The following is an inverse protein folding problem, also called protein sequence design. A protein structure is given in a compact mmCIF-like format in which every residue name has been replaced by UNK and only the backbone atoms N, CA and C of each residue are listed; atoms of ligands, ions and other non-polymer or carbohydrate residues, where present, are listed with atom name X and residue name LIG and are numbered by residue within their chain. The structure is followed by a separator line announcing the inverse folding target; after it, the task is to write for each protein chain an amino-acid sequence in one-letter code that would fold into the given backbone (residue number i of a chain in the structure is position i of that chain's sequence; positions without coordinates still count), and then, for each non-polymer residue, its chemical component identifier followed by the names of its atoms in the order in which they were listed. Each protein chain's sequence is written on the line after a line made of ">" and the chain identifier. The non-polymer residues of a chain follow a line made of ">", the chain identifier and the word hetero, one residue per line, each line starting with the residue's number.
data_IF_185702048030
#
_entry.id   IF_185702048030
#
_cell.length_a   1.000
_cell.length_b   1.000
_cell.length_c   1.000
_cell.angle_alpha   90.00
_cell.angle_beta   90.00
_cell.angle_gamma   90.00
#
_symmetry.space_group_name_H-M   'P 1'
#
loop_
_entity.id
_entity.type
_entity.pdbx_description
1 polymer ?
#
# COMPACT_ATOMS: atom_id res chain seq x y z
N UNK A 1 3.14 33.26 66.58
CA UNK A 1 4.47 32.05 66.46
C UNK A 1 3.45 30.76 65.51
N UNK A 2 4.26 30.65 64.66
CA UNK A 2 3.93 29.66 63.34
C UNK A 2 3.14 30.00 62.37
N UNK A 3 4.05 30.29 61.20
CA UNK A 3 4.05 29.95 59.54
C UNK A 3 3.25 29.93 58.27
N UNK A 4 3.26 30.34 57.70
CA UNK A 4 2.59 30.03 56.58
C UNK A 4 3.51 30.10 55.24
N UNK A 5 3.57 28.67 54.56
CA UNK A 5 4.33 29.22 53.21
C UNK A 5 3.08 29.93 52.33
N UNK A 6 4.07 30.46 51.45
CA UNK A 6 3.14 30.91 49.97
C UNK A 6 3.15 30.19 49.03
N UNK A 7 1.83 30.18 48.53
CA UNK A 7 1.43 29.15 47.27
C UNK A 7 1.86 30.55 45.85
N UNK A 8 1.85 29.35 44.74
CA UNK A 8 1.61 29.74 43.64
C UNK A 8 2.66 30.92 42.57
N UNK A 9 3.64 30.86 42.10
CA UNK A 9 4.68 31.52 41.12
C UNK A 9 3.96 30.61 39.65
N UNK A 10 3.33 31.62 39.01
CA UNK A 10 3.24 31.21 37.60
C UNK A 10 4.51 31.00 36.95
N UNK A 11 4.51 29.78 36.07
CA UNK A 11 5.94 30.05 34.77
C UNK A 11 6.20 31.42 34.33
N UNK A 12 7.12 32.12 34.61
CA UNK A 12 7.43 33.08 33.29
C UNK A 12 8.16 32.42 32.13
N UNK A 13 7.33 32.52 30.69
CA UNK A 13 7.66 33.17 29.97
C UNK A 13 8.62 34.18 29.74
N UNK A 14 10.12 33.51 29.21
CA UNK A 14 11.00 34.13 28.78
C UNK A 14 10.75 33.84 26.84
N UNK A 15 10.35 35.60 27.16
CA UNK A 15 10.94 35.97 25.39
C UNK A 15 12.35 36.40 25.16
N UNK A 16 12.84 36.20 23.90
CA UNK A 16 13.34 36.54 23.22
C UNK A 16 14.55 35.14 22.37
N UNK A 17 14.32 35.37 21.02
CA UNK A 17 14.83 36.13 19.90
C UNK A 17 13.81 36.04 18.89
N UNK A 18 13.01 37.67 18.24
CA UNK A 18 12.38 37.57 16.95
C UNK A 18 13.20 37.44 15.87
N UNK A 19 13.81 36.49 14.97
CA UNK A 19 13.95 36.52 14.09
C UNK A 19 12.57 35.60 13.23
N UNK A 20 12.78 36.57 11.48
CA UNK A 20 11.81 36.15 10.18
C UNK A 20 12.42 34.73 9.92
N UNK A 21 12.12 33.93 9.65
CA UNK A 21 12.51 32.53 8.58
C UNK A 21 13.64 33.26 7.86
N UNK A 22 13.61 34.06 7.14
CA UNK A 22 14.83 35.08 6.60
C UNK A 22 15.86 35.27 7.01
N UNK A 23 15.97 35.83 8.58
CA UNK A 23 17.26 35.81 9.03
C UNK A 23 18.06 34.30 9.66
N UNK A 24 16.77 33.65 9.68
CA UNK A 24 17.40 31.94 10.01
C UNK A 24 18.08 31.55 8.61
N UNK A 25 17.28 31.74 7.39
CA UNK A 25 17.74 31.27 5.80
C UNK A 25 19.25 31.52 5.76
N UNK A 26 19.34 33.35 6.55
CA UNK A 26 20.76 34.14 6.16
C UNK A 26 21.61 33.70 7.13
N UNK A 27 21.48 33.11 8.30
CA UNK A 27 22.47 33.11 8.99
C UNK A 27 22.80 31.32 9.14
N UNK A 28 22.02 30.50 8.74
CA UNK A 28 22.44 29.46 8.79
C UNK A 28 21.82 28.51 6.84
N UNK A 29 22.63 29.34 6.11
CA UNK A 29 21.67 28.51 4.46
C UNK A 29 22.24 26.95 4.31
N UNK A 30 23.08 26.65 5.33
CA UNK A 30 23.41 25.51 5.09
C UNK A 30 22.82 24.39 5.45
N UNK A 31 21.85 24.73 6.71
CA UNK A 31 21.01 23.69 7.14
C UNK A 31 19.53 23.67 6.77
N UNK A 32 19.05 24.91 5.73
CA UNK A 32 17.62 25.25 5.72
C UNK A 32 17.07 24.28 4.45
N UNK A 33 16.55 23.29 4.45
CA UNK A 33 16.27 22.53 3.57
C UNK A 33 15.41 23.13 2.71
N UNK A 34 14.58 24.12 2.88
CA UNK A 34 13.30 24.50 2.27
C UNK A 34 13.81 25.84 2.33
N UNK A 35 13.67 27.02 1.39
CA UNK A 35 14.13 28.50 1.98
C UNK A 35 12.98 29.02 1.80
N UNK A 36 12.90 30.48 2.07
CA UNK A 36 11.32 31.67 2.11
C UNK A 36 10.09 31.48 0.94
N UNK A 37 10.84 31.06 0.23
CA UNK A 37 10.10 31.13 -0.97
C UNK A 37 9.65 29.61 -1.23
N UNK A 38 9.72 28.60 -0.39
CA UNK A 38 9.20 27.55 -0.54
C UNK A 38 9.64 26.07 -1.56
N UNK A 39 10.86 26.43 -1.69
CA UNK A 39 12.04 25.86 -3.20
C UNK A 39 12.99 24.82 -2.05
N UNK A 40 12.89 23.87 -2.51
CA UNK A 40 14.01 23.11 -1.72
C UNK A 40 15.34 23.71 -2.14
N UNK A 41 16.27 23.47 -0.96
CA UNK A 41 17.84 23.82 -1.26
C UNK A 41 19.06 22.87 -1.54
N UNK A 42 18.25 21.87 -1.34
CA UNK A 42 19.03 20.40 -1.90
C UNK A 42 20.28 20.50 -0.37
N UNK A 43 19.83 21.03 0.28
CA UNK A 43 20.91 20.61 1.80
C UNK A 43 20.13 20.07 2.61
N UNK A 44 21.17 18.92 2.97
CA UNK A 44 20.50 17.41 3.47
C UNK A 44 21.95 17.12 4.99
N UNK A 45 20.82 17.90 5.91
CA UNK A 45 21.67 17.66 7.30
C UNK A 45 21.61 16.32 7.81
N UNK A 46 22.44 15.24 7.40
CA UNK A 46 22.80 14.08 7.93
C UNK A 46 22.99 13.48 9.16
N UNK A 47 22.01 13.39 10.40
CA UNK A 47 22.27 13.42 11.95
C UNK A 47 23.33 11.99 11.90
N UNK A 48 23.81 11.27 11.54
CA UNK A 48 24.42 9.48 11.49
C UNK A 48 25.69 9.99 11.66
N UNK A 49 26.19 11.60 11.26
CA UNK A 49 27.48 11.67 11.49
C UNK A 49 27.71 13.40 12.05
N UNK A 50 26.78 13.88 13.29
CA UNK A 50 26.93 14.59 14.00
C UNK A 50 27.17 14.50 15.50
N UNK A 51 27.07 13.46 15.87
CA UNK A 51 27.75 12.61 16.90
C UNK A 51 28.89 14.06 17.86
N UNK A 52 29.61 14.45 17.10
CA UNK A 52 30.43 15.14 17.83
C UNK A 52 30.96 16.77 17.30
N UNK A 53 30.18 17.79 18.45
CA UNK A 53 30.26 19.21 18.97
C UNK A 53 29.19 19.98 17.87
N UNK A 54 27.90 19.81 18.63
CA UNK A 54 27.22 21.51 18.66
C UNK A 54 26.52 21.13 19.66
N UNK A 55 26.41 22.60 20.57
CA UNK A 55 25.22 22.33 21.68
C UNK A 55 23.95 23.24 21.46
N UNK A 56 22.74 22.09 20.84
CA UNK A 56 21.69 22.41 20.49
C UNK A 56 20.51 22.02 21.86
N UNK A 57 20.02 23.66 22.01
CA UNK A 57 18.59 23.56 23.24
C UNK A 57 17.45 22.56 22.95
N UNK A 58 16.83 21.77 24.10
CA UNK A 58 16.08 20.63 23.57
C UNK A 58 14.92 21.24 22.52
N UNK A 59 14.65 22.63 22.64
CA UNK A 59 13.18 22.92 21.49
C UNK A 59 13.58 22.77 19.73
N UNK A 60 14.87 23.36 19.49
CA UNK A 60 14.80 23.45 18.23
C UNK A 60 15.15 22.37 17.75
N UNK A 61 15.57 20.92 18.56
CA UNK A 61 15.48 19.50 18.26
C UNK A 61 14.13 18.85 17.81
N UNK A 62 13.17 19.45 18.46
CA UNK A 62 11.66 18.69 18.36
C UNK A 62 11.24 18.91 17.39
N UNK A 63 10.92 20.22 16.83
CA UNK A 63 10.50 20.99 15.54
C UNK A 63 11.33 20.38 14.48
N UNK A 64 12.56 20.60 14.12
CA UNK A 64 13.20 20.28 13.42
C UNK A 64 13.35 18.51 12.80
N UNK A 65 13.04 17.77 14.46
CA UNK A 65 13.03 16.22 14.39
C UNK A 65 12.05 16.18 13.88
N UNK A 66 10.59 16.62 13.90
CA UNK A 66 9.30 16.04 13.69
C UNK A 66 8.92 16.61 11.89
N UNK A 67 9.42 17.49 11.64
CA UNK A 67 9.48 18.22 10.02
C UNK A 67 10.38 16.78 9.35
N UNK A 68 11.39 16.46 9.84
CA UNK A 68 12.49 15.69 8.97
C UNK A 68 11.87 14.16 9.37
N UNK A 69 11.25 13.76 10.27
CA UNK A 69 10.19 12.71 10.84
C UNK A 69 9.39 12.17 9.38
N UNK A 70 8.40 13.00 9.21
CA UNK A 70 7.37 13.56 8.43
C UNK A 70 7.69 13.20 6.65
N UNK A 71 9.04 14.16 6.53
CA UNK A 71 9.64 13.93 5.38
C UNK A 71 9.56 12.46 4.86
N UNK A 72 10.74 12.30 6.10
CA UNK A 72 11.23 10.57 5.91
C UNK A 72 10.46 9.73 5.51
N UNK A 73 8.99 9.81 6.46
CA UNK A 73 7.66 9.01 6.65
C UNK A 73 7.62 9.23 4.68
N UNK A 74 7.12 10.44 4.10
CA UNK A 74 6.67 10.34 2.81
C UNK A 74 7.77 10.16 1.90
N UNK A 75 9.46 9.63 1.88
CA UNK A 75 10.41 9.58 1.35
C UNK A 75 10.01 7.88 1.01
N UNK A 76 9.90 7.01 2.16
CA UNK A 76 9.78 5.77 2.80
C UNK A 76 8.40 4.93 2.53
N UNK A 77 7.12 5.81 2.68
CA UNK A 77 6.10 5.69 1.64
C UNK A 77 6.02 5.32 0.50
N UNK A 78 6.83 6.70 -0.48
CA UNK A 78 6.85 6.24 -1.80
C UNK A 78 7.61 5.53 -2.48
N UNK A 79 8.74 5.30 -1.82
CA UNK A 79 9.67 4.59 -1.88
C UNK A 79 9.12 2.54 -2.01
N UNK A 80 8.53 2.68 -0.73
CA UNK A 80 7.59 1.17 -0.83
C UNK A 80 5.99 1.45 -2.07
N UNK A 81 5.52 2.24 -1.82
CA UNK A 81 4.64 2.29 -2.91
C UNK A 81 4.83 2.52 -4.61
N UNK A 82 6.31 2.75 -4.99
CA UNK A 82 6.40 3.27 -6.29
C UNK A 82 5.77 2.28 -7.11
N UNK A 83 5.27 3.14 -8.36
CA UNK A 83 4.81 2.65 -9.22
C UNK A 83 5.64 1.03 -10.03
N UNK A 84 4.85 -0.02 -9.80
CA UNK A 84 5.03 -1.28 -10.51
C UNK A 84 4.30 -1.97 -11.02
N UNK A 85 4.39 -3.09 -12.24
CA UNK A 85 3.42 -3.82 -12.73
C UNK A 85 2.60 -4.81 -11.91
N UNK A 86 1.48 -4.40 -11.70
CA UNK A 86 1.23 -6.01 -11.25
C UNK A 86 0.51 -7.36 -12.40
N UNK A 87 -0.01 -6.84 -13.18
CA UNK A 87 -0.08 -7.53 -14.76
C UNK A 87 0.45 -6.87 -15.51
N UNK A 88 0.55 -7.94 -17.01
CA UNK A 88 0.64 -7.35 -17.85
C UNK A 88 0.52 -5.80 -18.72
N UNK A 89 1.22 -4.99 -18.88
CA UNK A 89 0.83 -3.79 -19.25
C UNK A 89 -0.23 -2.76 -18.32
N UNK A 90 -0.58 -3.54 -16.85
CA UNK A 90 -0.96 -2.26 -15.64
C UNK A 90 -0.28 -2.08 -14.20
N UNK A 91 -0.18 -0.88 -14.33
CA UNK A 91 0.58 -0.54 -13.07
C UNK A 91 -0.06 0.15 -12.00
N UNK A 92 0.53 -0.08 -11.22
CA UNK A 92 -0.30 0.40 -9.69
C UNK A 92 0.65 1.41 -8.77
N UNK A 93 0.79 2.38 -8.30
CA UNK A 93 1.01 3.63 -7.43
C UNK A 93 0.97 5.02 -7.66
N UNK A 94 1.85 5.28 -6.44
CA UNK A 94 1.19 6.92 -6.07
C UNK A 94 1.14 7.83 -7.01
N UNK A 95 -0.35 8.71 -6.69
CA UNK A 95 -0.57 9.97 -7.93
C UNK A 95 0.35 10.60 -8.12
N UNK A 96 0.57 11.13 -9.32
CA UNK A 96 1.72 11.53 -9.88
C UNK A 96 2.17 13.33 -9.35
N UNK A 97 1.38 14.06 -8.71
CA UNK A 97 1.22 15.03 -8.21
C UNK A 97 1.94 15.39 -7.12
N UNK A 98 1.81 13.59 -6.17
CA UNK A 98 3.54 13.35 -4.93
C UNK A 98 4.42 13.17 -5.74
N UNK A 99 4.69 13.37 -6.84
CA UNK A 99 5.72 12.50 -7.12
C UNK A 99 6.88 13.56 -8.31
N UNK A 100 6.15 14.76 -8.28
CA UNK A 100 6.82 15.64 -8.84
C UNK A 100 8.33 16.01 -8.33
N UNK A 101 8.04 16.48 -6.86
CA UNK A 101 9.79 16.64 -6.10
C UNK A 101 10.35 15.83 -5.84
N UNK A 102 10.18 14.45 -5.96
CA UNK A 102 10.63 12.93 -5.82
C UNK A 102 11.22 11.84 -6.50
N UNK A 103 11.21 12.48 -7.99
CA UNK A 103 11.86 11.68 -9.17
C UNK A 103 10.87 10.66 -9.88
N UNK A 104 9.58 10.92 -9.55
CA UNK A 104 8.34 10.06 -10.19
C UNK A 104 8.46 9.75 -11.24
N UNK A 105 7.96 8.40 -11.91
CA UNK A 105 7.65 7.84 -13.29
C UNK A 105 6.90 9.14 -13.79
N UNK A 106 7.96 9.32 -15.07
CA UNK A 106 7.36 10.48 -16.03
C UNK A 106 5.84 10.04 -16.29
N UNK A 107 4.86 11.17 -16.26
CA UNK A 107 3.44 11.06 -16.79
C UNK A 107 3.47 10.82 -18.46
N UNK A 108 4.29 10.63 -18.86
CA UNK A 108 4.24 10.75 -20.56
C UNK A 108 4.40 9.39 -20.35
N UNK A 109 4.47 8.52 -19.66
CA UNK A 109 4.37 6.52 -20.09
C UNK A 109 3.21 5.74 -20.21
N UNK A 110 2.30 6.43 -19.84
CA UNK A 110 1.00 5.76 -19.69
C UNK A 110 0.05 6.41 -20.69
N UNK A 111 -0.96 5.70 -21.05
CA UNK A 111 -2.15 5.96 -22.11
C UNK A 111 -3.00 6.18 -21.62
N UNK A 112 -3.76 5.63 -20.34
CA UNK A 112 -4.40 5.59 -19.43
C UNK A 112 -4.22 5.79 -17.93
N UNK A 113 -4.97 6.85 -17.40
CA UNK A 113 -4.82 6.50 -15.98
C UNK A 113 -6.34 6.65 -14.99
N UNK A 114 -6.14 6.00 -14.09
CA UNK A 114 -7.34 5.54 -13.35
C UNK A 114 -7.15 5.79 -11.74
N UNK A 115 -7.70 6.70 -11.70
CA UNK A 115 -8.08 7.30 -10.18
C UNK A 115 -8.47 6.67 -9.12
N UNK A 116 -8.25 6.19 -7.96
CA UNK A 116 -9.47 5.61 -7.29
C UNK A 116 -9.30 6.89 -6.18
N UNK A 117 -10.48 6.83 -5.56
CA UNK A 117 -11.25 7.80 -4.76
C UNK A 117 -12.53 7.71 -3.95
N UNK A 118 -12.73 7.69 -3.03
CA UNK A 118 -14.43 7.93 -2.19
C UNK A 118 -15.36 8.34 -2.99
N UNK A 119 -15.46 9.44 -3.74
CA UNK A 119 -16.33 10.36 -4.29
C UNK A 119 -17.17 9.58 -5.75
N UNK A 120 -15.82 8.52 -6.76
CA UNK A 120 -15.63 7.70 -7.33
C UNK A 120 -17.41 7.14 -7.64
N UNK A 121 -17.76 7.64 -8.92
CA UNK A 121 -18.54 6.00 -9.30
C UNK A 121 -17.71 5.29 -10.33
N UNK A 122 -18.29 3.67 -9.91
CA UNK A 122 -18.37 2.64 -11.08
C UNK A 122 -18.01 3.00 -12.56
N UNK A 123 -17.00 3.14 -13.47
CA UNK A 123 -17.19 3.53 -14.60
C UNK A 123 -18.53 2.51 -15.60
N UNK A 124 -19.54 2.99 -16.63
CA UNK A 124 -20.61 2.54 -17.19
C UNK A 124 -20.02 1.88 -18.32
N UNK A 125 -20.52 1.00 -18.97
CA UNK A 125 -20.22 0.57 -20.46
C UNK A 125 -19.82 1.46 -21.40
N UNK A 126 -21.02 2.62 -21.42
CA UNK A 126 -21.01 3.75 -22.17
C UNK A 126 -19.44 4.76 -22.13
N UNK A 127 -19.25 4.93 -20.91
CA UNK A 127 -18.43 6.10 -20.48
C UNK A 127 -17.17 4.96 -20.98
N UNK A 128 -16.73 4.07 -20.84
CA UNK A 128 -15.58 3.06 -21.03
C UNK A 128 -15.40 3.29 -22.73
N UNK A 129 -16.21 3.06 -23.06
CA UNK A 129 -16.47 3.52 -24.76
C UNK A 129 -16.54 4.18 -25.33
N UNK A 130 -16.76 5.53 -24.76
CA UNK A 130 -16.04 6.32 -25.24
C UNK A 130 -15.04 6.57 -24.78
N UNK A 131 -14.04 6.56 -23.67
CA UNK A 131 -12.47 6.85 -23.48
C UNK A 131 -12.13 6.10 -24.61
N UNK A 132 -12.32 4.20 -25.08
CA UNK A 132 -11.59 3.91 -26.26
C UNK A 132 -11.73 4.35 -27.29
N UNK A 133 -12.50 5.59 -28.03
CA UNK A 133 -12.92 5.95 -28.93
C UNK A 133 -11.83 6.98 -28.85
N UNK A 134 -11.60 7.53 -28.05
CA UNK A 134 -10.38 8.68 -27.64
C UNK A 134 -9.17 8.74 -27.73
N UNK A 135 -8.88 7.51 -27.64
CA UNK A 135 -7.34 7.17 -26.77
C UNK A 135 -6.17 7.30 -27.99
N UNK A 136 -6.24 7.85 -29.07
CA UNK A 136 -5.59 8.25 -30.30
C UNK A 136 -5.30 10.02 -30.00
N UNK A 137 -6.28 10.63 -29.11
CA UNK A 137 -6.17 11.94 -28.74
C UNK A 137 -5.03 12.19 -27.75
N UNK A 138 -4.41 11.51 -27.23
CA UNK A 138 -3.41 11.35 -26.21
C UNK A 138 -3.79 10.58 -24.47
N UNK A 139 -2.96 10.82 -23.15
CA UNK A 139 -3.64 10.31 -21.94
C UNK A 139 -4.72 10.34 -22.03
N UNK A 140 -5.55 9.36 -21.17
CA UNK A 140 -6.93 9.55 -20.63
C UNK A 140 -7.13 9.19 -19.41
N UNK A 141 -8.05 10.02 -18.27
CA UNK A 141 -7.82 10.26 -16.83
C UNK A 141 -9.40 9.65 -16.46
N UNK A 142 -9.64 8.53 -15.78
CA UNK A 142 -11.16 8.08 -15.28
C UNK A 142 -10.34 8.11 -13.82
N UNK A 143 -12.30 8.05 -13.13
CA UNK A 143 -12.16 7.97 -12.02
C UNK A 143 -12.65 6.18 -11.30
N UNK A 144 -12.62 5.95 -10.07
CA UNK A 144 -13.42 4.58 -9.82
C UNK A 144 -13.15 4.68 -8.48
N UNK A 145 -14.38 3.87 -7.80
CA UNK A 145 -14.50 3.92 -6.12
C UNK A 145 -12.74 3.15 -5.62
N UNK A 146 -13.01 3.91 -4.27
CA UNK A 146 -11.45 3.65 -3.60
C UNK A 146 -12.21 2.26 -2.84
N UNK A 147 -10.88 1.60 -2.56
CA UNK A 147 -10.99 0.61 -1.65
C UNK A 147 -11.88 1.02 0.03
N UNK A 148 -13.01 0.19 0.06
CA UNK A 148 -13.61 -0.10 1.43
C UNK A 148 -15.00 0.97 1.11
N UNK A 149 -15.25 1.28 -0.29
CA UNK A 149 -16.40 2.38 -0.14
C UNK A 149 -17.36 1.58 -0.78
N UNK A 150 -16.94 0.16 -1.34
CA UNK A 150 -18.26 -0.52 -1.57
C UNK A 150 -19.08 -1.60 -0.18
N UNK A 151 -20.05 -1.20 -0.56
CA UNK A 151 -20.46 -1.89 1.21
C UNK A 151 -20.86 -3.34 0.50
N UNK A 152 -20.80 -4.20 1.67
CA UNK A 152 -21.85 -5.76 1.37
C UNK A 152 -22.95 -5.57 1.55
N UNK A 153 -24.05 -4.80 1.97
CA UNK A 153 -25.41 -4.81 1.86
C UNK A 153 -25.89 -3.97 0.40
N UNK A 154 -25.39 -3.15 -0.08
CA UNK A 154 -25.89 -2.09 -1.26
C UNK A 154 -25.52 -2.45 -2.37
N UNK A 155 -24.65 -3.74 -3.06
CA UNK A 155 -24.21 -3.14 -4.65
C UNK A 155 -25.45 -3.86 -4.91
N UNK A 156 -25.84 -3.36 -6.46
CA UNK A 156 -26.94 -3.72 -7.25
C UNK A 156 -26.13 -4.58 -8.22
N UNK A 157 -27.09 -5.42 -9.25
CA UNK A 157 -26.60 -6.45 -9.85
C UNK A 157 -26.02 -5.22 -10.91
N UNK A 158 -26.21 -4.19 -11.84
CA UNK A 158 -25.62 -3.24 -12.34
C UNK A 158 -24.65 -2.89 -11.72
N UNK A 159 -24.08 -2.45 -10.49
CA UNK A 159 -22.69 -2.00 -10.24
C UNK A 159 -21.69 -3.15 -10.40
N UNK A 160 -22.33 -4.73 -10.36
CA UNK A 160 -21.27 -5.61 -10.07
C UNK A 160 -21.39 -6.40 -12.01
N UNK A 161 -21.79 -5.98 -12.27
CA UNK A 161 -21.85 -5.41 -13.81
C UNK A 161 -20.94 -4.44 -14.75
N UNK A 162 -20.87 -3.34 -14.24
CA UNK A 162 -19.92 -1.92 -14.65
C UNK A 162 -18.68 -2.65 -13.86
N UNK A 163 -18.71 -2.85 -12.58
CA UNK A 163 -17.41 -3.29 -12.21
C UNK A 163 -16.29 -4.20 -12.91
N UNK A 164 -17.48 -5.44 -13.37
CA UNK A 164 -16.86 -6.73 -14.12
C UNK A 164 -16.36 -5.83 -15.39
N UNK A 165 -17.06 -5.13 -16.22
CA UNK A 165 -16.98 -3.97 -17.32
C UNK A 165 -15.69 -3.57 -17.55
N UNK A 166 -15.61 -2.76 -16.09
CA UNK A 166 -14.09 -2.03 -15.90
C UNK A 166 -13.18 -3.21 -16.13
N UNK A 167 -13.11 -4.11 -15.67
CA UNK A 167 -11.86 -5.07 -15.59
C UNK A 167 -11.64 -5.92 -17.05
N UNK A 168 -12.71 -6.23 -17.62
CA UNK A 168 -12.90 -6.45 -18.81
C UNK A 168 -11.94 -5.37 -20.33
N UNK A 169 -12.69 -3.94 -19.47
CA UNK A 169 -11.97 -3.14 -20.58
C UNK A 169 -11.11 -2.67 -20.18
N UNK A 170 -10.16 -2.91 -19.23
CA UNK A 170 -8.70 -2.50 -18.79
C UNK A 170 -8.31 -3.72 -20.02
N UNK A 171 -8.56 -4.80 -19.55
CA UNK A 171 -7.50 -6.11 -20.06
C UNK A 171 -8.07 -6.12 -22.01
N UNK A 172 -8.94 -5.62 -22.34
CA UNK A 172 -8.57 -5.21 -23.66
C UNK A 172 -7.95 -4.16 -24.26
N UNK A 173 -7.75 -3.47 -23.47
CA UNK A 173 -7.01 -2.20 -24.05
C UNK A 173 -5.35 -2.52 -24.14
N UNK A 174 -4.89 -3.44 -22.87
CA UNK A 174 -3.77 -3.98 -22.52
C UNK A 174 -3.54 -5.07 -23.27
N UNK A 175 -4.51 -5.81 -24.25
CA UNK A 175 -4.24 -7.03 -24.92
C UNK A 175 -4.94 -6.74 -26.08
N UNK A 176 -4.66 -6.41 -27.53
CA UNK A 176 -5.52 -5.81 -28.50
C UNK A 176 -5.43 -6.76 -29.08
N UNK A 177 -6.98 -7.16 -29.52
CA UNK A 177 -7.13 -8.70 -30.53
C UNK A 177 -6.08 -8.08 -32.18
N UNK A 178 -5.19 -9.47 -32.04
CA UNK A 178 -4.97 -9.25 -33.11
C UNK A 178 -5.81 -9.65 -34.37
N UNK A 179 -6.29 -8.50 -34.83
CA UNK A 179 -7.28 -8.84 -36.24
C UNK A 179 -6.27 -9.41 -37.25
N UNK A 180 -6.69 -11.29 -37.58
CA UNK A 180 -6.09 -11.11 -39.03
C UNK A 180 -6.37 -10.91 -39.88
N UNK A 181 -5.68 -10.43 -40.39
CA UNK A 181 -6.03 -10.10 -42.04
C UNK A 181 -6.88 -11.04 -42.46
N UNK A 182 -7.97 -10.33 -42.50
CA UNK A 182 -8.92 -11.33 -43.77
C UNK A 182 -8.34 -11.26 -45.16
N UNK A 183 -8.14 -12.34 -45.11
CA UNK A 183 -8.07 -12.52 -46.78
C UNK A 183 -7.80 -11.46 -47.89
N UNK A 184 -6.97 -11.22 -48.47
CA UNK A 184 -7.47 -10.63 -50.19
C UNK A 184 -8.63 -10.21 -50.78
N UNK A 185 -9.63 -9.52 -50.46
CA UNK A 185 -10.64 -9.38 -51.27
C UNK A 185 -9.71 -8.56 -52.84
N UNK A 186 -9.80 -9.72 -53.29
CA UNK A 186 -9.33 -9.58 -55.25
C UNK A 186 -10.04 -8.22 -56.10
N UNK A 187 -10.03 -7.68 -54.92
CA UNK A 187 -10.66 -6.17 -55.35
C UNK A 187 -9.46 -5.20 -55.08
N UNK A 188 -9.17 -4.41 -56.22
CA UNK A 188 -7.90 -3.58 -55.78
C UNK A 188 -8.22 -1.91 -55.04
N UNK A 189 -8.89 -2.17 -53.98
CA UNK A 189 -8.68 -1.57 -53.14
C UNK A 189 -7.75 -1.03 -52.02
N UNK A 190 -7.03 0.18 -51.73
CA UNK A 190 -6.12 0.60 -50.97
C UNK A 190 -5.74 -0.45 -49.88
N UNK A 191 -4.55 -0.72 -49.71
CA UNK A 191 -4.20 -1.80 -48.58
C UNK A 191 -4.05 -0.79 -47.21
N UNK A 192 -5.29 -1.37 -46.79
CA UNK A 192 -5.52 -0.82 -45.46
C UNK A 192 -4.25 -1.51 -44.50
N UNK A 193 -3.21 -0.64 -44.04
CA UNK A 193 -2.25 -1.63 -43.03
C UNK A 193 -3.06 -1.96 -41.95
N UNK A 194 -3.04 -3.22 -41.42
CA UNK A 194 -3.54 -4.39 -40.29
C UNK A 194 -2.82 -2.83 -39.49
N UNK A 195 -4.42 -2.09 -38.63
CA UNK A 195 -4.33 -1.77 -37.46
C UNK A 195 -4.13 -2.09 -36.34
N UNK A 196 -2.76 -2.58 -35.90
CA UNK A 196 -2.09 -3.26 -35.13
C UNK A 196 -2.51 -2.12 -33.94
N UNK A 197 -3.96 -1.60 -33.14
CA UNK A 197 -3.88 -1.26 -31.97
C UNK A 197 -2.52 -1.63 -31.29
N UNK A 198 -1.79 -0.50 -30.59
CA UNK A 198 -0.91 -0.93 -29.81
C UNK A 198 -1.59 -1.24 -28.62
N UNK A 199 -1.26 -1.97 -27.77
CA UNK A 199 -1.36 -2.09 -26.12
C UNK A 199 -0.83 -1.37 -25.62
N UNK A 200 -2.03 -0.22 -24.51
CA UNK A 200 -2.33 0.43 -23.75
C UNK A 200 -1.26 -0.01 -22.23
N UNK A 201 -0.78 1.21 -21.89
CA UNK A 201 -0.54 1.13 -20.38
C UNK A 201 -1.14 1.56 -19.93
N UNK A 202 -1.77 1.02 -19.00
CA UNK A 202 -2.74 1.41 -17.59
C UNK A 202 -1.95 2.13 -16.16
N UNK A 203 -2.89 3.21 -15.83
CA UNK A 203 -1.83 3.00 -14.82
C UNK A 203 -2.86 3.74 -13.65
N UNK A 204 -3.05 2.59 -12.65
CA UNK A 204 -3.91 2.54 -11.56
C UNK A 204 -3.58 3.31 -10.63
N UNK A 205 -3.85 4.30 -9.71
CA UNK A 205 -3.20 5.06 -8.47
C UNK A 205 -4.38 5.77 -7.61
N UNK A 206 -3.74 5.97 -6.06
CA UNK A 206 -4.12 7.07 -5.08
C UNK A 206 -3.45 7.85 -4.70
N UNK A 207 -3.59 8.58 -3.31
CA UNK A 207 -2.60 9.37 -3.14
C UNK A 207 -1.45 8.90 -2.52
N UNK A 208 -1.43 7.77 -1.47
CA UNK A 208 -0.30 6.84 -1.52
C UNK A 208 0.10 5.54 -2.41
N UNK A 209 -0.42 5.79 -2.94
CA UNK A 209 -0.20 4.25 -3.95
C UNK A 209 -0.87 2.78 -3.71
N UNK A 210 -1.41 2.73 -2.81
CA UNK A 210 -1.96 1.38 -2.61
C UNK A 210 -3.15 1.49 -1.49
N UNK A 211 -3.61 2.62 -0.74
CA UNK A 211 -4.63 2.08 -0.10
C UNK A 211 -6.05 2.15 -0.51
N UNK A 212 -6.66 3.39 -1.56
CA UNK A 212 -7.50 3.16 -2.52
C UNK A 212 -7.79 2.33 -3.23
N UNK A 213 -6.70 2.36 -3.75
CA UNK A 213 -6.06 1.87 -5.22
C UNK A 213 -6.63 -0.05 -4.97
N UNK A 214 -6.39 -0.40 -4.04
CA UNK A 214 -6.10 -2.28 -3.41
C UNK A 214 -7.75 -2.54 -4.48
N UNK A 215 -8.66 -2.42 -3.58
CA UNK A 215 -9.99 -3.57 -4.77
C UNK A 215 -9.54 -3.24 -5.79
N UNK A 216 -9.93 -2.02 -6.89
CA UNK A 216 -9.58 -2.53 -8.14
C UNK A 216 -8.13 -3.42 -9.03
N UNK A 217 -7.07 -2.97 -7.96
CA UNK A 217 -5.74 -3.66 -8.17
C UNK A 217 -5.85 -5.01 -7.81
N UNK A 218 -6.35 -5.88 -7.17
CA UNK A 218 -6.75 -7.15 -6.42
C UNK A 218 -7.66 -7.44 -7.42
N UNK A 219 -8.71 -7.02 -7.58
CA UNK A 219 -10.00 -7.26 -8.76
C UNK A 219 -9.77 -7.34 -10.23
N UNK A 220 -8.79 -6.69 -10.29
CA UNK A 220 -8.11 -6.69 -11.93
C UNK A 220 -6.87 -7.76 -11.89
N UNK A 221 -5.95 -7.93 -10.93
CA UNK A 221 -4.95 -8.98 -11.18
C UNK A 221 -5.95 -10.64 -10.95
N UNK A 222 -7.35 -11.04 -10.00
CA UNK A 222 -7.99 -11.99 -10.50
C UNK A 222 -8.60 -11.84 -11.64
N UNK A 223 -9.02 -11.10 -12.13
CA UNK A 223 -9.57 -11.09 -13.57
C UNK A 223 -8.40 -12.02 -14.37
N UNK A 224 -7.50 -11.07 -14.38
CA UNK A 224 -6.79 -11.20 -15.44
C UNK A 224 -5.54 -12.43 -15.14
N UNK A 225 -4.90 -12.45 -14.62
CA UNK A 225 -4.41 -13.62 -14.10
C UNK A 225 -5.30 -15.25 -14.10
N UNK A 226 -6.52 -15.25 -13.83
CA UNK A 226 -7.66 -15.67 -13.71
C UNK A 226 -7.54 -16.53 -11.94
N UNK A 227 -6.96 -16.23 -11.19
CA UNK A 227 -6.90 -16.64 -10.15
C UNK A 227 -7.66 -16.40 -8.55
N UNK A 228 -8.42 -16.93 -7.83
CA UNK A 228 -9.05 -16.55 -6.58
C UNK A 228 -8.88 -15.69 -5.68
N UNK A 229 -9.52 -15.29 -4.76
CA UNK A 229 -8.90 -13.88 -4.05
C UNK A 229 -8.02 -14.45 -3.23
N UNK A 230 -7.88 -15.38 -2.48
CA UNK A 230 -7.00 -16.17 -1.15
C UNK A 230 -5.70 -16.33 -2.45
N UNK A 231 -5.39 -16.64 -3.55
CA UNK A 231 -4.60 -16.53 -4.71
C UNK A 231 -4.13 -15.35 -5.04
N UNK A 232 -4.74 -14.59 -5.33
CA UNK A 232 -4.78 -13.07 -6.14
C UNK A 232 -4.07 -12.64 -4.98
N UNK A 233 -4.18 -12.56 -3.02
CA UNK A 233 -3.78 -11.83 -2.45
C UNK A 233 -1.99 -11.72 -1.78
N UNK A 234 -1.87 -13.47 -2.20
CA UNK A 234 -0.70 -14.55 -2.35
C UNK A 234 0.05 -13.91 -3.11
N UNK A 235 -0.31 -13.79 -4.34
CA UNK A 235 0.70 -14.05 -5.76
C UNK A 235 0.94 -12.32 -5.75
N UNK A 236 -0.21 -10.92 -5.62
CA UNK A 236 0.24 -9.79 -5.40
C UNK A 236 1.55 -9.34 -4.59
N UNK A 237 1.07 -9.98 -3.60
CA UNK A 237 2.10 -9.83 -2.29
C UNK A 237 3.26 -10.40 -2.37
N UNK A 238 3.42 -11.29 -2.46
CA UNK A 238 4.72 -12.63 -2.55
C UNK A 238 5.75 -12.29 -3.93
N UNK A 239 4.57 -12.26 -4.63
CA UNK A 239 5.19 -12.73 -6.62
C UNK A 239 5.41 -11.46 -6.71
N UNK A 240 4.73 -10.30 -6.89
CA UNK A 240 4.67 -9.45 -7.73
C UNK A 240 5.15 -7.82 -6.55
N UNK A 241 5.86 -8.63 -5.06
CA UNK A 241 6.01 -7.49 -4.46
C UNK A 241 5.44 -6.59 -3.98
N UNK A 242 4.09 -6.38 -4.55
CA UNK A 242 2.80 -4.98 -4.31
C UNK A 242 2.45 -4.93 -3.35
N UNK A 243 2.49 -4.46 -2.22
CA UNK A 243 1.75 -4.12 -1.08
C UNK A 243 0.53 -3.28 -1.44
N UNK A 244 -0.50 -4.03 -0.79
CA UNK A 244 -1.80 -3.05 -0.82
C UNK A 244 -2.60 -3.80 0.72
N UNK A 245 -3.62 -2.40 0.51
CA UNK A 245 -4.33 -2.62 1.60
C UNK A 245 -6.13 -2.56 1.53
N UNK A 246 -6.60 -3.69 1.67
CA UNK A 246 -8.01 -3.74 1.69
C UNK A 246 -8.62 -3.86 2.63
N UNK A 247 -10.08 -3.76 2.82
CA UNK A 247 -10.48 -3.68 4.04
C UNK A 247 -11.55 -5.18 4.31
N UNK A 248 -12.53 -4.82 5.08
CA UNK A 248 -13.07 -6.03 5.28
C UNK A 248 -14.34 -6.17 4.33
N UNK A 249 -14.50 -4.76 3.83
CA UNK A 249 -15.96 -5.18 2.57
C UNK A 249 -15.05 -5.41 1.76
N UNK A 250 -14.16 -5.38 0.87
CA UNK A 250 -13.49 -5.59 -0.23
C UNK A 250 -13.11 -6.77 0.08
N UNK A 251 -12.96 -7.35 1.18
CA UNK A 251 -13.24 -8.99 1.17
C UNK A 251 -14.20 -9.62 0.83
N UNK A 252 -15.25 -9.44 1.52
CA UNK A 252 -16.42 -9.82 1.39
C UNK A 252 -17.56 -9.56 -0.41
N UNK A 253 -16.56 -8.01 -0.75
CA UNK A 253 -17.44 -7.95 -1.87
C UNK A 253 -16.39 -8.97 -3.08
N UNK A 254 -15.26 -9.16 -3.09
CA UNK A 254 -14.62 -9.89 -3.98
C UNK A 254 -14.45 -11.20 -4.06
N UNK A 255 -15.30 -12.15 -2.89
CA UNK A 255 -15.51 -13.36 -2.73
C UNK A 255 -16.93 -13.34 -3.22
N UNK A 256 -17.83 -12.48 -2.93
CA UNK A 256 -19.01 -12.01 -3.45
C UNK A 256 -19.14 -12.51 -5.02
N UNK A 257 -18.40 -11.54 -5.70
CA UNK A 257 -18.23 -11.60 -6.74
C UNK A 257 -17.53 -12.49 -8.12
N UNK A 258 -16.49 -13.41 -7.09
CA UNK A 258 -15.64 -14.08 -7.40
C UNK A 258 -16.09 -15.11 -8.97
N UNK A 259 -17.40 -15.37 -8.67
CA UNK A 259 -17.79 -16.80 -9.76
C UNK A 259 -17.89 -16.02 -10.83
N UNK A 260 -18.15 -14.50 -10.83
CA UNK A 260 -18.79 -14.29 -12.01
C UNK A 260 -17.36 -12.95 -12.26
N UNK A 261 -16.62 -12.58 -11.66
CA UNK A 261 -14.72 -12.40 -11.92
C UNK A 261 -14.42 -13.60 -13.02
N UNK A 262 -14.13 -14.39 -12.52
CA UNK A 262 -13.84 -15.33 -12.56
C UNK A 262 -14.65 -16.60 -14.03
N UNK A 263 -15.41 -16.30 -14.23
CA UNK A 263 -16.18 -16.71 -15.71
C UNK A 263 -15.86 -16.11 -16.61
N UNK A 264 -15.56 -14.59 -16.21
CA UNK A 264 -15.66 -13.62 -17.21
C UNK A 264 -14.03 -13.46 -17.52
N UNK A 265 -13.14 -14.08 -16.75
CA UNK A 265 -11.99 -14.09 -17.17
C UNK A 265 -11.36 -14.83 -18.37
N UNK A 266 -10.53 -13.86 -19.01
CA UNK A 266 -9.67 -14.55 -20.34
C UNK A 266 -8.40 -15.57 -20.17
N UNK A 267 -8.64 -15.46 -18.57
CA UNK A 267 -7.39 -16.81 -18.61
C UNK A 267 -8.35 -18.10 -18.37
N UNK A 268 -7.86 -18.98 -19.43
CA UNK A 268 -8.53 -20.86 -19.45
C UNK A 268 -8.61 -21.57 -17.94
N UNK A 269 -7.60 -21.39 -16.75
CA UNK A 269 -7.26 -21.60 -15.75
C UNK A 269 -8.69 -21.29 -14.43
N UNK A 270 -9.56 -20.18 -14.89
CA UNK A 270 -10.64 -19.37 -14.51
C UNK A 270 -11.76 -20.10 -14.21
N UNK A 271 -12.59 -20.36 -14.76
CA UNK A 271 -13.48 -21.37 -14.71
C UNK A 271 -13.18 -22.84 -14.74
N UNK A 272 -12.19 -22.84 -14.05
CA UNK A 272 -11.85 -24.09 -13.23
C UNK A 272 -11.96 -24.22 -11.94
N UNK A 273 -11.17 -22.99 -11.36
CA UNK A 273 -11.08 -22.48 -10.19
C UNK A 273 -12.83 -21.65 -9.54
N UNK A 274 -13.71 -21.56 -9.81
CA UNK A 274 -14.88 -21.20 -9.73
C UNK A 274 -15.78 -21.80 -8.37
N UNK A 275 -15.30 -23.04 -8.65
CA UNK A 275 -15.94 -23.53 -7.36
C UNK A 275 -15.24 -24.39 -6.55
N UNK A 276 -13.91 -23.65 -6.62
CA UNK A 276 -12.92 -24.51 -4.96
C UNK A 276 -13.44 -23.30 -4.20
N UNK A 277 -13.17 -24.10 -3.26
CA UNK A 277 -13.22 -23.69 -1.45
C UNK A 277 -12.40 -22.73 -1.14
N UNK A 278 -12.60 -21.91 -0.77
CA UNK A 278 -11.63 -20.85 -0.41
C UNK A 278 -10.56 -21.91 0.96
N UNK A 279 -9.30 -21.29 1.16
CA UNK A 279 -8.57 -21.89 2.22
C UNK A 279 -9.21 -21.35 3.74
N UNK A 280 -8.99 -22.13 4.67
CA UNK A 280 -9.93 -22.03 5.56
C UNK A 280 -9.10 -20.35 6.62
N UNK A 281 -7.82 -20.31 6.35
CA UNK A 281 -7.22 -19.04 6.65
C UNK A 281 -7.80 -17.51 6.01
N UNK A 282 -8.70 -17.16 4.85
CA UNK A 282 -9.42 -16.52 4.22
C UNK A 282 -10.99 -16.18 4.80
N UNK A 283 -11.18 -17.28 6.05
CA UNK A 283 -12.59 -16.71 6.53
C UNK A 283 -12.12 -15.91 7.95
N UNK A 284 -11.14 -16.03 7.92
CA UNK A 284 -10.48 -14.85 9.45
C UNK A 284 -9.84 -13.84 8.82
N UNK A 285 -9.37 -13.36 7.40
CA UNK A 285 -9.54 -12.32 6.75
C UNK A 285 -9.66 -10.93 7.12
N UNK A 286 -9.33 -10.07 7.63
CA UNK A 286 -10.23 -8.56 7.69
C UNK A 286 -9.30 -7.58 6.43
N UNK A 287 -8.85 -7.99 5.64
CA UNK A 287 -8.75 -7.75 4.20
C UNK A 287 -7.06 -7.70 3.85
N UNK A 288 -6.38 -7.15 4.98
CA UNK A 288 -4.69 -6.59 4.92
C UNK A 288 -4.44 -7.84 4.66
N UNK A 289 -3.34 -7.84 4.47
CA UNK A 289 -1.61 -8.78 5.07
C UNK A 289 -1.04 -8.13 6.64
N UNK A 290 -0.40 -8.79 7.35
CA UNK A 290 0.84 -8.40 7.68
C UNK A 290 1.65 -7.24 6.68
N UNK A 291 1.74 -6.15 7.54
CA UNK A 291 2.79 -5.12 6.34
C UNK A 291 4.26 -5.12 6.16
N UNK A 292 4.63 -5.62 5.34
CA UNK A 292 6.36 -5.90 4.77
C UNK A 292 7.00 -4.63 5.05
N UNK A 293 7.45 -4.91 6.12
CA UNK A 293 8.78 -3.59 6.55
C UNK A 293 9.88 -3.79 5.96
N UNK A 294 10.67 -4.99 5.96
CA UNK A 294 11.77 -5.63 5.45
C UNK A 294 11.32 -7.22 4.51
N UNK A 295 12.34 -7.40 3.57
CA UNK A 295 12.35 -8.18 3.12
C UNK A 295 11.94 -9.83 3.76
N UNK A 296 12.51 -9.77 4.95
CA UNK A 296 12.39 -10.54 5.87
C UNK A 296 11.20 -10.44 7.39
N UNK A 297 10.93 -9.26 7.41
CA UNK A 297 9.86 -8.46 8.72
C UNK A 297 8.73 -8.06 8.31
N UNK A 298 7.61 -8.57 8.56
CA UNK A 298 6.37 -8.31 8.46
C UNK A 298 6.54 -7.65 9.97
N UNK A 299 5.02 -6.74 10.25
CA UNK A 299 4.39 -5.68 11.07
C UNK A 299 2.80 -6.42 11.09
N UNK A 300 2.57 -6.70 11.97
CA UNK A 300 0.86 -7.05 12.09
C UNK A 300 -0.10 -6.59 13.73
N UNK A 301 -0.61 -7.30 13.67
CA UNK A 301 -1.80 -7.41 14.90
C UNK A 301 -2.02 -8.25 15.08
N UNK A 302 -2.92 -8.50 16.38
CA UNK A 302 -2.80 -9.70 16.84
C UNK A 302 -3.96 -10.78 15.99
N UNK A 303 -5.00 -10.02 15.66
CA UNK A 303 -5.97 -11.14 14.52
C UNK A 303 -4.99 -11.89 13.28
N UNK A 304 -4.16 -10.98 12.88
CA UNK A 304 -2.84 -11.75 11.79
C UNK A 304 -2.16 -12.58 12.67
N UNK A 305 -1.56 -12.81 13.68
CA UNK A 305 -0.70 -13.49 14.58
C UNK A 305 -1.49 -14.44 14.88
N UNK A 306 -3.20 -14.75 14.82
CA UNK A 306 -3.92 -15.91 15.46
C UNK A 306 -4.47 -16.61 13.59
N UNK A 307 -4.20 -16.32 13.22
CA UNK A 307 -3.77 -16.98 11.65
C UNK A 307 -2.93 -17.78 10.98
N UNK A 308 -2.52 -18.73 11.91
CA UNK A 308 -1.46 -19.80 11.15
C UNK A 308 -1.13 -20.13 10.17
N UNK A 309 -2.25 -20.69 9.44
CA UNK A 309 -2.09 -20.99 8.05
C UNK A 309 -1.97 -19.75 7.00
N UNK A 310 -2.63 -18.72 7.09
CA UNK A 310 -1.86 -17.62 6.67
C UNK A 310 -0.87 -17.28 6.72
N UNK A 311 0.32 -16.97 8.14
CA UNK A 311 1.38 -16.89 7.96
C UNK A 311 2.14 -17.66 7.26
N UNK A 312 1.79 -19.11 7.35
CA UNK A 312 2.60 -20.48 6.87
C UNK A 312 2.41 -20.19 5.26
N UNK A 313 1.79 -19.36 4.33
CA UNK A 313 1.50 -19.35 3.25
C UNK A 313 2.11 -17.79 3.07
N UNK A 314 2.23 -17.23 3.85
CA UNK A 314 3.57 -16.09 3.43
C UNK A 314 4.67 -16.35 3.50
N UNK A 315 5.12 -17.21 4.12
CA UNK A 315 6.41 -17.89 4.43
C UNK A 315 7.38 -17.48 6.03
N UNK A 316 6.03 -17.02 6.49
CA UNK A 316 6.10 -16.23 8.03
C UNK A 316 6.64 -17.98 8.75
N UNK A 317 7.80 -17.83 9.54
CA UNK A 317 8.07 -19.07 10.57
C UNK A 317 8.30 -18.36 11.81
N UNK A 318 8.35 -17.14 12.16
CA UNK A 318 8.66 -17.22 13.62
C UNK A 318 7.53 -16.01 13.80
N UNK A 319 7.18 -15.64 15.61
CA UNK A 319 6.15 -15.02 15.53
C UNK A 319 6.82 -14.27 16.57
N UNK A 320 6.85 -12.88 17.07
CA UNK A 320 7.31 -12.35 18.07
C UNK A 320 6.07 -11.58 18.33
N UNK A 321 5.59 -11.85 19.17
CA UNK A 321 4.48 -11.48 19.98
C UNK A 321 4.49 -10.57 21.11
N UNK A 322 4.43 -8.68 21.38
CA UNK A 322 4.57 -8.09 22.04
C UNK A 322 3.42 -7.61 22.86
N UNK A 323 3.19 -7.60 23.98
CA UNK A 323 2.22 -7.08 24.97
C UNK A 323 0.76 -8.24 25.25
N UNK A 324 0.52 -8.86 24.59
CA UNK A 324 -0.42 -9.47 23.84
C UNK A 324 0.27 -11.08 23.67
N UNK A 325 -0.07 -12.07 24.18
CA UNK A 325 -0.34 -13.77 24.34
C UNK A 325 -0.77 -14.54 22.81
N UNK A 326 -0.03 -15.59 22.06
CA UNK A 326 -1.25 -15.83 21.36
C UNK A 326 -2.20 -16.93 21.94
N UNK A 327 -3.28 -17.08 21.58
CA UNK A 327 -4.57 -18.25 22.03
C UNK A 327 -4.36 -19.24 21.13
N UNK A 328 -3.47 -19.71 20.54
CA UNK A 328 -3.13 -20.66 19.66
C UNK A 328 -3.56 -22.09 20.19
N UNK A 329 -3.95 -23.31 19.74
CA UNK A 329 -4.14 -24.51 20.21
C UNK A 329 -2.91 -25.45 20.94
N UNK A 330 -2.82 -26.00 21.18
CA UNK A 330 -1.44 -26.86 21.78
C UNK A 330 -1.18 -27.43 20.23
N UNK A 331 -1.49 -28.06 19.52
CA UNK A 331 -1.57 -28.85 18.12
C UNK A 331 -1.07 -27.88 17.04
N UNK A 332 -1.30 -26.67 17.20
CA UNK A 332 -1.07 -25.35 16.43
C UNK A 332 0.47 -24.96 17.02
N UNK A 333 0.86 -25.27 18.23
CA UNK A 333 1.90 -24.51 18.39
C UNK A 333 2.76 -25.74 18.45
N UNK A 334 2.35 -27.19 18.42
CA UNK A 334 3.28 -28.06 18.57
C UNK A 334 3.91 -28.25 16.81
N UNK A 335 3.00 -28.08 16.25
CA UNK A 335 3.49 -27.61 14.39
C UNK A 335 4.20 -26.48 14.69
N UNK A 336 3.85 -25.73 14.89
CA UNK A 336 5.05 -24.45 14.73
C UNK A 336 6.38 -24.44 15.34
N UNK A 337 6.21 -25.20 16.18
CA UNK A 337 7.52 -25.29 16.93
C UNK A 337 7.51 -23.83 18.11
N UNK A 338 8.02 -24.51 19.70
CA UNK A 338 7.87 -23.40 20.42
C UNK A 338 9.11 -22.53 20.60
N UNK A 339 10.15 -23.27 19.92
CA UNK A 339 11.44 -22.04 19.56
C UNK A 339 11.14 -20.97 18.22
N UNK A 340 9.98 -21.19 17.84
CA UNK A 340 9.60 -19.62 16.80
C UNK A 340 8.67 -19.22 17.26
N UNK A 341 7.92 -19.14 18.20
CA UNK A 341 7.24 -18.05 18.98
C UNK A 341 8.14 -18.00 20.30
N UNK A 342 7.99 -16.46 20.21
CA UNK A 342 8.75 -15.31 21.21
C UNK A 342 7.65 -14.39 22.06
N UNK A 343 7.12 -14.79 23.43
CA UNK A 343 6.14 -13.34 23.61
C UNK A 343 7.08 -12.73 24.56
N UNK A 344 6.83 -11.53 24.64
CA UNK A 344 7.37 -10.49 25.68
C UNK A 344 6.05 -9.94 26.31
N UNK A 345 5.76 -9.92 27.69
CA UNK A 345 5.25 -9.85 28.51
C UNK A 345 5.57 -8.46 28.99
N UNK A 346 4.78 -7.36 29.83
CA UNK A 346 4.84 -6.56 30.82
C UNK A 346 5.26 -4.88 30.03
N UNK A 347 5.06 -5.01 28.32
CA UNK A 347 5.57 -4.17 27.72
C UNK A 347 3.84 -3.12 27.05
N UNK A 348 3.47 -2.50 27.75
CA UNK A 348 2.25 -1.87 26.91
C UNK A 348 2.63 -0.42 26.03
N UNK A 349 1.54 -0.39 25.36
CA UNK A 349 1.57 0.45 24.20
C UNK A 349 1.73 2.01 24.70
N UNK A 350 1.73 2.63 26.44
CA UNK A 350 1.48 3.76 26.46
C UNK A 350 3.11 4.87 26.40
N UNK A 351 4.16 4.23 25.75
CA UNK A 351 5.19 5.40 25.48
C UNK A 351 5.97 5.58 26.48
N UNK A 352 5.79 4.30 28.18
CA UNK A 352 5.73 4.72 29.16
C UNK A 352 7.01 3.60 29.54
N UNK A 353 6.42 2.05 29.06
CA UNK A 353 7.28 1.02 29.03
C UNK A 353 8.27 0.73 28.16
N UNK A 354 9.77 0.91 29.10
CA UNK A 354 11.05 0.34 28.32
C UNK A 354 10.98 -0.31 27.43
N UNK A 355 11.02 -0.64 26.51
CA UNK A 355 11.77 -1.79 25.61
C UNK A 355 13.30 -2.22 25.36
N UNK A 356 13.70 -1.46 26.27
CA UNK A 356 15.32 -1.38 26.17
C UNK A 356 15.72 -3.08 27.03
N UNK A 357 14.62 -3.39 28.13
CA UNK A 357 15.63 -4.43 28.88
C UNK A 357 15.31 -5.49 27.63
N UNK A 358 14.25 -5.81 27.20
CA UNK A 358 13.81 -7.03 25.82
C UNK A 358 14.35 -7.03 24.52
N UNK A 359 15.13 -5.81 24.37
CA UNK A 359 15.93 -5.59 23.10
C UNK A 359 16.54 -6.73 22.67
N UNK A 360 17.58 -6.32 23.51
CA UNK A 360 18.59 -7.22 23.62
C UNK A 360 17.88 -9.31 22.93
N UNK A 361 16.85 -9.48 23.60
CA UNK A 361 16.64 -10.78 23.56
C UNK A 361 15.24 -10.49 22.09
N UNK A 362 14.96 -9.27 22.05
CA UNK A 362 14.06 -9.76 20.62
C UNK A 362 15.08 -9.46 19.33
N UNK A 363 16.47 -9.16 19.55
CA UNK A 363 16.99 -8.91 18.45
C UNK A 363 17.99 -9.83 18.44
N UNK A 364 18.27 -10.79 19.24
CA UNK A 364 18.99 -12.21 19.36
C UNK A 364 17.47 -13.32 18.81
N UNK A 365 16.44 -13.06 18.70
CA UNK A 365 15.33 -13.60 18.11
C UNK A 365 15.09 -13.38 16.98
N UNK A 366 15.05 -12.37 16.37
CA UNK A 366 15.37 -11.24 15.25
C UNK A 366 16.41 -12.05 14.77
N UNK A 367 17.95 -12.17 14.79
CA UNK A 367 18.84 -12.00 14.33
C UNK A 367 19.47 -13.74 14.28
N UNK A 368 18.71 -14.57 15.08
CA UNK A 368 19.31 -16.27 15.01
C UNK A 368 19.13 -16.99 13.78
N UNK A 369 18.06 -16.37 13.03
CA UNK A 369 17.91 -16.77 11.13
C UNK A 369 17.40 -15.87 10.15
N UNK A 370 17.68 -16.25 9.10
CA UNK A 370 17.52 -15.58 7.83
C UNK A 370 15.93 -16.21 7.67
N UNK A 371 14.95 -16.02 8.27
CA UNK A 371 13.81 -16.65 8.05
C UNK A 371 12.92 -15.32 8.14
N UNK A 372 11.61 -15.45 7.91
CA UNK A 372 10.73 -14.55 7.76
C UNK A 372 10.23 -14.15 9.23
N UNK A 373 10.15 -13.11 9.76
CA UNK A 373 9.28 -12.88 11.40
C UNK A 373 8.52 -12.18 11.12
N UNK A 374 6.88 -12.34 11.74
CA UNK A 374 6.16 -11.43 12.61
C UNK A 374 6.27 -10.64 13.68
N UNK A 375 6.54 -9.39 13.71
CA UNK A 375 5.95 -8.47 15.21
C UNK A 375 4.61 -8.43 15.13
N UNK A 376 4.16 -8.85 16.05
CA UNK A 376 2.36 -9.03 16.09
C UNK A 376 2.74 -7.62 17.41
N UNK A 377 1.84 -6.55 16.97
CA UNK A 377 1.24 -5.86 18.52
C UNK A 377 -0.07 -5.13 18.60
N UNK A 378 -0.92 -5.28 19.59
CA UNK A 378 -2.42 -4.68 19.47
C UNK A 378 -1.82 -3.14 20.33
N UNK A 379 -2.46 -2.37 19.83
CA UNK A 379 -2.84 -0.86 20.53
C UNK A 379 -4.62 -1.58 21.78
N UNK A 380 -3.93 -1.46 22.90
CA UNK A 380 -4.70 -1.04 23.68
C UNK A 380 -5.40 0.19 24.03
N UNK A 381 -6.22 0.27 23.45
CA UNK A 381 -7.54 1.53 23.11
C UNK A 381 -7.39 2.16 24.66
#
# INVERSE_FOLDING_TARGET
>A
MFSKEPAESSPMVANCETGSFQDIEHQHPDIVAINQNGILTGHVMDFCKASLSLSFTSYDILYTANTRSVLWERLEMYSMSQATEITKNVWQGPSPDLSYDMGGPPTSHYDVFIETHDGASIPDTRYLAKISSQLHKGPHHIEFPSSGSIMASSWSQPEVYDFIATCRWIYQLVNPRRRKSLSENKDGDIPMKPATTKPCKIFIHCGDGYTESSLLALAYFMYAEGAPAHEAWLRLHCEKKRNFFAYPTDVTFLLGIQQKLLSESPNPRARQLTHRPSPNWMTKMDGSLPSRILPYMYLGNLAHATNPELLWSLGIRRILSVGEPLSWMAEDVEKWGAENLLYINEVQDNGIDPLTQELERCLAFIGMFFSRLLLAYNRKA
#
